data_IF_082093037213
#
_entry.id   IF_082093037213
#
_cell.length_a   1.000
_cell.length_b   1.000
_cell.length_c   1.000
_cell.angle_alpha   90.00
_cell.angle_beta   90.00
_cell.angle_gamma   90.00
#
_symmetry.space_group_name_H-M   'P 1'
#
loop_
_entity.id
_entity.type
_entity.pdbx_description
1 polymer ?
#
# COMPACT_ATOMS: atom_id res chain seq x y z
N UNK A 1 -6.10 45.30 12.18
CA UNK A 1 -7.25 44.45 12.15
C UNK A 1 -6.54 43.50 11.47
N UNK A 2 -5.89 42.77 12.23
CA UNK A 2 -5.83 41.48 11.98
C UNK A 2 -7.00 40.30 11.19
N UNK A 3 -7.06 40.14 9.87
CA UNK A 3 -8.05 39.20 9.11
C UNK A 3 -6.92 37.99 10.04
N UNK A 4 -7.53 37.27 11.08
CA UNK A 4 -7.42 35.75 11.02
C UNK A 4 -8.06 35.55 9.62
N UNK A 5 -6.92 34.23 8.52
CA UNK A 5 -7.22 33.04 7.64
C UNK A 5 -7.50 32.71 8.81
N UNK A 6 -8.42 32.09 9.17
CA UNK A 6 -9.77 30.80 9.50
C UNK A 6 -9.77 30.02 7.81
N UNK A 7 -8.57 29.08 7.94
CA UNK A 7 -9.19 27.96 7.24
C UNK A 7 -10.22 26.93 7.11
N UNK A 8 -11.12 27.53 6.41
CA UNK A 8 -12.54 26.80 6.53
C UNK A 8 -12.26 25.29 6.10
N UNK A 9 -10.94 25.00 6.19
CA UNK A 9 -10.89 23.39 6.14
C UNK A 9 -11.10 22.61 7.52
N UNK A 10 -11.64 21.79 7.40
CA UNK A 10 -11.95 20.86 8.65
C UNK A 10 -10.95 19.22 8.37
N UNK A 11 -10.22 19.23 8.83
CA UNK A 11 -9.89 18.10 9.15
C UNK A 11 -10.11 16.90 10.01
N UNK A 12 -10.75 15.55 9.44
CA UNK A 12 -11.00 14.72 10.32
C UNK A 12 -10.26 14.01 10.40
N UNK A 13 -10.31 13.44 11.96
CA UNK A 13 -9.79 12.47 12.82
C UNK A 13 -8.27 13.07 12.94
N UNK A 14 -7.16 12.05 13.45
CA UNK A 14 -6.04 12.47 14.00
C UNK A 14 -4.81 12.36 13.13
N UNK A 15 -5.19 12.22 11.96
CA UNK A 15 -3.46 12.03 10.92
C UNK A 15 -3.77 13.27 9.84
N UNK A 16 -2.78 13.86 9.55
CA UNK A 16 -2.60 14.60 8.45
C UNK A 16 -3.36 14.13 6.94
N UNK A 17 -4.08 15.47 6.93
CA UNK A 17 -4.41 14.89 5.23
C UNK A 17 -3.81 15.68 3.96
N UNK A 18 -3.41 15.29 3.28
CA UNK A 18 -2.90 16.13 2.03
C UNK A 18 -3.90 15.53 0.80
N UNK A 19 -4.39 16.65 0.72
CA UNK A 19 -5.29 16.81 -0.82
C UNK A 19 -3.76 17.04 -1.69
N UNK A 20 -4.30 17.50 -3.11
CA UNK A 20 -3.30 18.01 -4.20
C UNK A 20 -2.25 18.87 -3.98
N UNK A 21 -1.25 18.77 -4.31
CA UNK A 21 0.37 19.49 -4.13
C UNK A 21 -0.21 21.17 -4.43
N UNK A 22 -1.29 21.65 -4.83
CA UNK A 22 -1.60 22.99 -5.21
C UNK A 22 -1.51 22.84 -6.86
N UNK A 23 -0.89 23.82 -7.01
CA UNK A 23 -0.68 24.00 -8.78
C UNK A 23 0.32 23.03 -9.35
N UNK A 24 1.13 22.43 -8.67
CA UNK A 24 2.44 21.87 -8.81
C UNK A 24 2.24 20.74 -9.71
N UNK A 25 2.88 20.89 -11.12
CA UNK A 25 2.65 20.11 -11.79
C UNK A 25 3.11 18.77 -11.90
N UNK A 26 2.49 17.32 -12.50
CA UNK A 26 3.91 16.15 -11.85
C UNK A 26 4.94 16.40 -11.99
N UNK A 27 5.61 16.97 -13.20
CA UNK A 27 6.70 17.10 -13.60
C UNK A 27 7.61 18.22 -12.59
N UNK A 28 7.00 19.43 -12.02
CA UNK A 28 7.47 19.95 -10.73
C UNK A 28 7.71 19.53 -9.43
N UNK A 29 6.57 18.35 -9.15
CA UNK A 29 6.40 17.04 -7.93
C UNK A 29 7.90 16.12 -8.45
N UNK A 30 8.53 15.55 -9.60
CA UNK A 30 9.26 14.85 -9.93
C UNK A 30 10.72 15.40 -10.02
N UNK A 31 10.80 16.56 -10.33
CA UNK A 31 11.65 17.57 -10.52
C UNK A 31 12.28 17.53 -8.74
N UNK A 32 11.84 17.77 -7.82
CA UNK A 32 12.01 17.99 -6.58
C UNK A 32 12.43 16.78 -5.63
N UNK A 33 11.33 15.47 -5.88
CA UNK A 33 11.80 14.05 -5.98
C UNK A 33 13.10 13.66 -6.48
N UNK A 34 13.66 13.93 -7.43
CA UNK A 34 14.89 14.04 -8.51
C UNK A 34 15.94 14.25 -7.42
N UNK A 35 15.98 15.74 -6.52
CA UNK A 35 16.67 16.33 -5.79
C UNK A 35 16.59 15.61 -4.93
N UNK A 36 15.21 15.40 -3.79
CA UNK A 36 15.32 14.24 -2.36
C UNK A 36 15.93 12.73 -2.92
N UNK A 37 16.04 12.42 -4.16
CA UNK A 37 16.57 11.29 -4.46
C UNK A 37 17.88 11.10 -4.08
N UNK A 38 19.04 12.12 -4.15
CA UNK A 38 20.23 11.86 -3.64
C UNK A 38 20.16 11.69 -2.52
N UNK A 39 19.93 12.29 -1.69
CA UNK A 39 19.85 11.78 -0.12
C UNK A 39 19.05 10.95 0.46
N UNK A 40 17.91 10.58 0.15
CA UNK A 40 16.68 9.79 0.42
C UNK A 40 16.25 8.67 -0.84
N UNK A 41 17.43 7.65 -1.06
CA UNK A 41 16.76 6.80 -2.48
C UNK A 41 15.86 6.16 -1.51
N UNK A 42 14.44 5.94 -2.98
CA UNK A 42 13.50 5.78 -3.06
C UNK A 42 13.07 4.13 -3.74
N UNK A 43 12.61 3.37 -3.40
CA UNK A 43 12.23 1.79 -3.79
C UNK A 43 11.05 1.59 -3.89
N UNK A 44 10.85 1.11 -4.99
CA UNK A 44 9.29 0.93 -5.49
C UNK A 44 8.97 -0.57 -5.05
N UNK A 45 8.11 -0.85 -4.66
CA UNK A 45 7.32 -2.48 -4.49
C UNK A 45 6.34 -2.54 -5.77
N UNK A 46 6.44 -3.16 -6.48
CA UNK A 46 5.29 -3.69 -6.93
C UNK A 46 4.55 -5.67 -7.00
N UNK A 47 4.26 -5.66 -5.73
CA UNK A 47 3.26 -7.18 -6.11
C UNK A 47 2.63 -7.75 -7.28
N UNK A 48 3.00 -8.69 -7.87
CA UNK A 48 2.34 -8.93 -9.21
C UNK A 48 1.82 -10.37 -9.36
N UNK A 49 0.84 -10.44 -9.97
CA UNK A 49 0.49 -11.44 -10.24
C UNK A 49 1.06 -11.89 -11.62
N UNK A 50 0.95 -13.21 -12.42
CA UNK A 50 1.54 -13.35 -13.53
C UNK A 50 0.91 -12.90 -14.51
N UNK A 51 -0.83 -12.98 -14.06
CA UNK A 51 -1.81 -12.98 -15.27
C UNK A 51 -2.28 -11.29 -15.19
N UNK A 52 -1.58 -10.52 -14.93
CA UNK A 52 -1.33 -9.00 -14.73
C UNK A 52 -0.60 -8.70 -15.96
N UNK A 53 1.03 -9.19 -15.74
CA UNK A 53 1.20 -8.99 -17.19
C UNK A 53 0.13 -9.41 -18.49
N UNK A 54 -0.44 -9.73 -18.37
CA UNK A 54 -1.93 -9.94 -19.40
C UNK A 54 -2.50 -8.85 -19.80
N UNK A 55 -3.19 -8.47 -18.60
CA UNK A 55 -3.71 -7.41 -18.65
C UNK A 55 -3.57 -6.18 -18.99
N UNK A 56 -4.46 -4.75 -19.30
CA UNK A 56 -4.36 -3.61 -19.68
C UNK A 56 -3.59 -3.10 -18.52
N UNK A 57 -3.36 -3.62 -17.22
CA UNK A 57 -3.28 -2.07 -16.60
C UNK A 57 -1.93 -2.63 -16.03
N UNK A 58 -1.32 -3.60 -15.92
CA UNK A 58 0.34 -3.24 -15.52
C UNK A 58 0.91 -3.20 -16.68
N UNK A 59 1.26 -2.84 -18.16
CA UNK A 59 1.22 -3.03 -19.17
C UNK A 59 1.90 -0.85 -19.07
N UNK A 60 0.74 -0.61 -18.94
CA UNK A 60 0.48 0.84 -18.27
C UNK A 60 0.85 1.50 -17.20
N UNK A 61 1.21 0.81 -16.26
CA UNK A 61 1.75 1.22 -15.07
C UNK A 61 2.98 1.23 -15.14
N UNK A 62 3.99 -0.02 -16.02
CA UNK A 62 5.13 -0.07 -16.38
C UNK A 62 5.64 1.18 -17.53
N UNK A 63 5.12 1.28 -18.24
CA UNK A 63 5.73 2.99 -19.32
C UNK A 63 5.45 4.18 -18.42
N UNK A 64 4.26 4.18 -17.60
CA UNK A 64 4.23 5.49 -16.72
C UNK A 64 5.60 5.40 -15.87
N UNK A 65 5.76 4.36 -15.04
CA UNK A 65 7.08 4.34 -14.22
C UNK A 65 8.39 4.63 -14.62
N UNK A 66 8.85 4.01 -16.14
CA UNK A 66 9.65 4.05 -17.08
C UNK A 66 9.94 5.47 -17.29
N UNK A 67 8.94 6.25 -17.33
CA UNK A 67 9.06 7.98 -17.25
C UNK A 67 9.45 8.42 -16.12
N UNK A 68 9.42 8.09 -14.82
CA UNK A 68 10.23 8.18 -13.75
C UNK A 68 11.81 8.32 -13.85
N UNK A 69 12.25 9.44 -12.80
CA UNK A 69 14.01 9.45 -12.85
C UNK A 69 14.05 9.51 -11.54
N UNK A 70 13.36 9.73 -10.49
CA UNK A 70 13.54 9.43 -9.10
C UNK A 70 13.77 8.40 -8.73
N UNK A 71 13.47 7.76 -8.85
CA UNK A 71 13.51 6.00 -8.33
C UNK A 71 14.70 5.32 -8.67
N UNK A 72 15.24 4.59 -7.41
CA UNK A 72 16.52 4.14 -7.65
C UNK A 72 16.76 2.69 -7.65
N UNK A 73 15.49 1.84 -7.22
CA UNK A 73 15.16 0.89 -7.24
C UNK A 73 13.92 0.16 -7.61
N UNK A 74 13.34 -1.14 -8.01
CA UNK A 74 12.10 -0.99 -8.57
C UNK A 74 12.13 -2.45 -7.58
N UNK A 75 11.49 -3.52 -6.88
CA UNK A 75 11.50 -4.52 -6.44
C UNK A 75 10.19 -5.42 -6.84
N UNK A 76 9.83 -6.16 -7.76
CA UNK A 76 8.56 -6.47 -8.64
C UNK A 76 8.65 -8.26 -7.61
N UNK A 77 7.34 -8.53 -7.09
CA UNK A 77 7.13 -9.83 -6.83
C UNK A 77 6.38 -10.57 -7.10
N UNK A 78 6.67 -11.29 -8.20
CA UNK A 78 6.12 -11.85 -8.90
C UNK A 78 5.76 -13.57 -8.76
N UNK A 79 4.27 -13.72 -8.45
CA UNK A 79 3.22 -14.78 -7.80
C UNK A 79 2.31 -15.27 -8.88
N UNK A 80 2.30 -17.31 -8.56
CA UNK A 80 1.47 -17.46 -9.75
C UNK A 80 2.16 -17.28 -11.16
N UNK A 81 3.62 -17.28 -10.97
CA UNK A 81 4.24 -17.84 -12.52
C UNK A 81 4.32 -19.46 -12.34
N UNK A 82 4.63 -19.77 -13.58
CA UNK A 82 5.36 -21.14 -13.97
C UNK A 82 6.94 -20.54 -14.47
N UNK A 83 7.33 -21.97 -14.71
CA UNK A 83 8.99 -21.34 -15.27
C UNK A 83 8.74 -20.64 -16.41
N UNK A 84 8.16 -21.02 -17.47
CA UNK A 84 7.96 -20.72 -18.99
C UNK A 84 7.43 -19.23 -18.58
N UNK A 85 6.54 -18.68 -17.76
CA UNK A 85 5.60 -17.24 -17.59
C UNK A 85 6.60 -16.41 -16.70
N UNK A 86 7.68 -17.13 -15.77
CA UNK A 86 8.60 -15.98 -15.32
C UNK A 86 9.58 -15.70 -16.66
N UNK A 87 10.02 -16.85 -17.11
CA UNK A 87 10.39 -15.57 -18.09
C UNK A 87 10.35 -14.86 -19.62
N UNK A 88 9.07 -14.91 -19.68
CA UNK A 88 8.09 -14.22 -19.98
C UNK A 88 7.96 -12.78 -19.20
N UNK A 89 8.02 -12.54 -17.69
CA UNK A 89 7.98 -11.43 -17.00
C UNK A 89 9.05 -10.98 -16.77
N UNK A 90 10.91 -11.79 -17.04
CA UNK A 90 11.89 -10.83 -17.00
C UNK A 90 11.68 -9.84 -18.61
N UNK A 91 11.38 -10.94 -19.21
CA UNK A 91 11.47 -10.12 -20.87
C UNK A 91 10.87 -8.77 -20.52
N UNK A 92 9.42 -9.14 -20.42
CA UNK A 92 8.18 -8.14 -20.14
C UNK A 92 8.77 -6.60 -19.25
N UNK A 93 9.80 -6.52 -18.07
CA UNK A 93 10.00 -5.76 -16.94
C UNK A 93 11.16 -5.20 -17.51
N UNK A 94 12.27 -5.62 -18.64
CA UNK A 94 13.02 -4.77 -19.32
C UNK A 94 13.00 -3.54 -20.28
N UNK A 95 11.28 -3.40 -20.30
CA UNK A 95 11.39 -2.01 -20.58
C UNK A 95 11.25 -0.94 -19.51
N UNK A 96 11.55 -1.39 -18.18
CA UNK A 96 12.41 -0.97 -17.09
C UNK A 96 13.61 -0.23 -16.95
N UNK A 97 13.56 1.61 -17.16
CA UNK A 97 14.89 2.54 -17.31
C UNK A 97 15.38 2.10 -15.85
N UNK A 98 15.17 2.39 -14.63
CA UNK A 98 15.36 2.16 -13.22
C UNK A 98 15.51 0.99 -13.26
N UNK A 99 17.04 0.57 -12.45
CA UNK A 99 17.26 -0.81 -12.11
C UNK A 99 16.16 -1.47 -10.49
N UNK A 100 16.07 -2.91 -11.61
CA UNK A 100 15.13 -3.67 -11.08
C UNK A 100 15.32 -5.11 -10.09
N UNK A 101 14.63 -5.66 -9.94
CA UNK A 101 14.94 -7.38 -8.82
C UNK A 101 13.33 -7.84 -9.43
N UNK A 102 13.47 -9.15 -9.64
CA UNK A 102 12.61 -9.58 -9.89
C UNK A 102 12.26 -11.00 -8.90
N UNK A 103 11.29 -10.91 -7.91
CA UNK A 103 11.81 -12.11 -6.86
C UNK A 103 10.20 -12.74 -7.50
N UNK A 104 10.52 -14.09 -8.34
CA UNK A 104 10.07 -15.35 -7.99
C UNK A 104 9.20 -16.54 -7.42
N UNK A 105 8.42 -15.86 -6.67
CA UNK A 105 7.61 -16.60 -5.61
C UNK A 105 7.43 -18.43 -6.09
N UNK A 106 7.64 -18.52 -7.17
CA UNK A 106 7.10 -19.66 -6.77
C UNK A 106 8.40 -20.59 -7.85
N UNK A 107 9.80 -19.80 -7.69
CA UNK A 107 10.91 -19.97 -7.91
C UNK A 107 11.59 -20.90 -6.95
N UNK A 108 12.92 -21.39 -7.94
CA UNK A 108 13.36 -22.66 -6.98
C UNK A 108 14.26 -21.99 -5.57
N UNK A 109 14.93 -20.81 -6.02
CA UNK A 109 15.77 -20.16 -4.41
C UNK A 109 14.49 -19.35 -3.39
N UNK A 110 13.70 -18.78 -4.17
CA UNK A 110 12.59 -18.46 -2.48
C UNK A 110 11.76 -19.80 -2.14
N UNK A 111 11.59 -20.85 -3.09
CA UNK A 111 11.06 -21.76 -2.26
C UNK A 111 12.08 -22.62 -1.39
N UNK A 112 12.96 -22.70 -1.63
CA UNK A 112 14.48 -23.13 -0.90
C UNK A 112 14.33 -22.11 0.30
N UNK A 113 14.28 -20.67 0.27
CA UNK A 113 14.00 -19.59 1.76
C UNK A 113 13.23 -20.26 2.01
N UNK A 114 11.91 -20.35 1.45
CA UNK A 114 10.50 -20.53 2.35
C UNK A 114 10.54 -21.91 3.41
N UNK A 115 11.16 -22.60 2.64
CA UNK A 115 11.32 -23.85 3.36
C UNK A 115 12.04 -23.89 4.30
N UNK A 116 13.27 -22.89 4.43
CA UNK A 116 14.20 -22.66 5.60
C UNK A 116 13.37 -22.59 7.00
N UNK A 117 13.02 -21.11 6.16
CA UNK A 117 12.17 -20.42 6.96
C UNK A 117 10.87 -20.86 8.03
N UNK A 118 10.50 -22.31 6.75
CA UNK A 118 8.89 -23.00 7.69
C UNK A 118 9.53 -23.85 8.31
N UNK A 119 11.02 -24.49 8.58
CA UNK A 119 11.26 -25.80 9.30
C UNK A 119 11.57 -24.76 10.42
N UNK A 120 11.76 -23.62 10.46
CA UNK A 120 11.79 -22.30 12.07
C UNK A 120 10.66 -22.01 12.50
N UNK A 121 9.38 -21.82 11.71
CA UNK A 121 8.05 -21.10 12.25
C UNK A 121 8.12 -19.84 11.72
N UNK A 122 8.92 -19.61 10.61
CA UNK A 122 9.09 -18.11 10.39
C UNK A 122 8.35 -17.78 9.51
N UNK A 123 8.08 -18.60 8.25
CA UNK A 123 7.17 -18.49 7.20
C UNK A 123 5.73 -17.77 7.25
N UNK A 124 6.30 -17.12 5.54
CA UNK A 124 4.38 -16.47 5.92
C UNK A 124 3.20 -17.57 6.11
N UNK A 125 1.99 -17.98 6.53
CA UNK A 125 1.55 -19.10 6.66
C UNK A 125 0.24 -19.05 5.28
N UNK A 126 0.11 -18.26 5.09
CA UNK A 126 -0.84 -18.26 3.35
C UNK A 126 -0.13 -17.78 2.48
N UNK A 127 -0.30 -18.30 1.32
CA UNK A 127 0.06 -17.90 -0.08
C UNK A 127 -1.18 -16.82 -0.41
N UNK A 128 -0.68 -15.92 -0.96
CA UNK A 128 -1.11 -14.42 -1.39
C UNK A 128 -0.44 -13.31 -1.42
N UNK A 129 -0.77 -11.89 -1.75
CA UNK A 129 -0.21 -10.52 -1.10
C UNK A 129 0.52 -10.48 -0.54
N UNK A 130 -0.10 -10.80 1.12
CA UNK A 130 0.82 -10.52 2.38
C UNK A 130 2.11 -10.91 1.89
N UNK A 131 1.76 -12.57 1.52
CA UNK A 131 3.23 -13.33 1.27
C UNK A 131 4.11 -12.40 0.28
N UNK A 132 4.03 -12.37 -0.38
CA UNK A 132 4.31 -11.69 -2.17
C UNK A 132 5.26 -10.33 -1.23
N UNK A 133 4.13 -9.75 -0.83
CA UNK A 133 5.12 -8.23 0.01
C UNK A 133 6.06 -8.48 0.89
N UNK A 134 5.49 -9.03 1.62
CA UNK A 134 6.70 -10.15 2.96
C UNK A 134 8.16 -9.91 2.42
N UNK A 135 8.02 -11.00 1.10
CA UNK A 135 9.62 -11.42 0.69
C UNK A 135 10.02 -9.93 -0.36
N UNK A 136 9.40 -9.08 -0.41
CA UNK A 136 9.71 -8.17 -1.51
C UNK A 136 10.24 -7.15 -0.42
N UNK A 137 9.37 -7.19 1.09
CA UNK A 137 10.08 -6.00 2.18
C UNK A 137 11.41 -6.40 2.87
N UNK A 138 11.90 -7.72 2.60
CA UNK A 138 12.46 -8.92 2.96
C UNK A 138 14.17 -8.31 2.25
N UNK A 139 13.60 -8.17 0.87
CA UNK A 139 14.43 -7.95 -0.17
C UNK A 139 14.78 -6.79 -0.38
N UNK A 140 14.50 -5.11 0.40
CA UNK A 140 14.52 -3.93 0.55
C UNK A 140 15.68 -4.01 1.87
N UNK A 141 15.20 -4.89 3.07
CA UNK A 141 16.08 -4.57 3.97
C UNK A 141 17.73 -5.53 3.85
N UNK A 142 17.56 -6.62 2.34
CA UNK A 142 18.75 -7.09 2.64
C UNK A 142 19.75 -6.35 1.47
N UNK A 143 18.93 -5.31 0.69
CA UNK A 143 19.31 -4.74 0.00
C UNK A 143 20.37 -3.50 0.70
N UNK A 144 19.53 -2.87 1.62
CA UNK A 144 20.11 -1.61 2.76
C UNK A 144 20.45 -0.45 1.85
N UNK A 145 19.82 -0.44 0.85
CA UNK A 145 19.90 1.05 0.31
C UNK A 145 19.07 2.13 0.50
N UNK A 146 17.54 1.52 0.93
CA UNK A 146 16.56 2.75 0.13
C UNK A 146 16.42 2.92 1.76
N UNK A 147 15.86 4.56 1.67
CA UNK A 147 15.63 5.82 2.65
C UNK A 147 14.19 5.71 2.52
N UNK A 148 13.68 5.24 1.57
CA UNK A 148 11.79 5.37 1.45
C UNK A 148 11.45 4.17 0.52
N UNK A 149 10.50 3.75 1.40
CA UNK A 149 9.55 2.84 0.32
C UNK A 149 8.17 2.84 0.23
N UNK A 150 8.05 2.97 -1.01
CA UNK A 150 6.12 2.79 -1.78
C UNK A 150 6.16 1.46 -2.52
N UNK A 151 4.76 1.43 -1.89
CA UNK A 151 4.25 -0.40 -2.65
C UNK A 151 2.26 0.66 -3.11
N UNK A 152 2.33 -0.22 -4.20
CA UNK A 152 0.76 -0.03 -5.09
C UNK A 152 0.58 -1.17 -5.65
N UNK A 153 -0.73 -1.53 -5.73
CA UNK A 153 -1.40 -2.69 -6.83
C UNK A 153 -0.59 -2.20 -8.16
N UNK A 154 -0.79 -3.62 -8.68
CA UNK A 154 -0.45 -3.64 -10.20
C UNK A 154 -1.58 -3.95 -11.07
N UNK A 155 -2.66 -3.38 -10.85
CA UNK A 155 -4.21 -3.38 -11.16
C UNK A 155 -4.74 -2.55 -11.49
N UNK A 156 -3.90 -1.35 -11.20
CA UNK A 156 -4.98 0.11 -11.48
C UNK A 156 -4.99 0.50 -12.71
N UNK A 157 -6.35 0.57 -13.32
CA UNK A 157 -6.06 0.58 -14.90
C UNK A 157 -6.23 2.20 -15.16
N UNK A 158 -6.76 3.20 -14.19
CA UNK A 158 -6.62 4.51 -14.20
C UNK A 158 -4.96 5.04 -13.57
N UNK A 159 -4.10 4.19 -13.42
CA UNK A 159 -2.77 4.38 -13.41
C UNK A 159 -2.33 5.35 -14.38
N UNK A 160 -1.46 6.70 -13.34
CA UNK A 160 -0.94 7.62 -13.83
C UNK A 160 0.86 8.04 -12.84
N UNK A 161 1.41 8.40 -13.36
CA UNK A 161 2.92 8.43 -12.39
C UNK A 161 2.62 9.51 -11.59
N UNK A 162 1.96 10.65 -11.72
CA UNK A 162 1.18 11.39 -10.78
C UNK A 162 0.64 10.96 -9.22
N UNK A 163 0.35 9.98 -9.23
CA UNK A 163 0.03 8.72 -8.15
C UNK A 163 1.04 8.21 -7.44
N UNK A 164 2.42 7.45 -8.05
CA UNK A 164 3.34 7.55 -7.46
C UNK A 164 4.50 8.60 -7.16
N UNK A 165 4.44 10.03 -8.15
CA UNK A 165 5.09 11.03 -7.17
C UNK A 165 4.47 11.71 -5.89
N UNK A 166 3.40 11.43 -5.88
CA UNK A 166 2.10 11.82 -4.49
C UNK A 166 2.08 11.31 -3.43
N UNK A 167 2.56 9.91 -3.94
CA UNK A 167 2.65 9.00 -2.73
C UNK A 167 4.16 8.67 -1.84
N UNK A 168 5.06 9.46 -2.89
CA UNK A 168 6.29 9.50 -2.10
C UNK A 168 7.04 10.74 -1.62
N UNK A 169 6.38 11.46 -2.38
CA UNK A 169 6.20 13.36 -1.58
C UNK A 169 6.21 12.94 0.01
N UNK A 170 5.21 13.10 0.64
CA UNK A 170 5.10 13.31 2.05
C UNK A 170 6.46 12.50 2.81
N UNK A 171 6.90 11.73 2.50
CA UNK A 171 8.02 10.91 3.29
C UNK A 171 9.07 10.92 2.74
N UNK A 172 9.73 11.87 1.74
CA UNK A 172 10.55 12.13 1.20
C UNK A 172 11.14 13.43 1.31
N UNK A 173 10.07 14.54 1.51
CA UNK A 173 10.56 15.95 1.38
C UNK A 173 11.01 16.11 2.65
N UNK A 174 12.22 16.61 2.82
CA UNK A 174 13.01 17.07 3.99
C UNK A 174 12.39 18.13 5.14
N UNK A 175 11.12 18.96 4.86
CA UNK A 175 10.23 19.68 5.30
C UNK A 175 9.58 19.28 6.02
N UNK A 176 9.05 17.95 5.72
CA UNK A 176 8.00 17.05 6.58
C UNK A 176 8.58 15.95 7.21
N UNK A 177 7.91 15.90 8.60
CA UNK A 177 7.95 14.86 9.55
C UNK A 177 7.07 13.74 9.43
N UNK A 178 6.99 12.97 8.14
CA UNK A 178 5.69 12.05 7.90
C UNK A 178 7.16 10.73 7.71
N UNK A 179 6.92 9.62 8.67
CA UNK A 179 7.12 8.46 8.47
C UNK A 179 5.98 7.86 7.63
N UNK A 180 5.32 7.60 7.89
CA UNK A 180 4.07 6.95 7.14
C UNK A 180 3.11 7.57 6.22
N UNK A 181 2.89 7.26 5.15
CA UNK A 181 1.86 7.87 4.17
C UNK A 181 1.02 6.92 3.25
N UNK A 182 -0.42 7.27 3.60
CA UNK A 182 -1.53 6.26 2.89
C UNK A 182 -2.09 7.40 1.70
N UNK A 183 -1.86 6.09 0.69
CA UNK A 183 -3.08 6.65 -0.58
C UNK A 183 -4.48 6.73 -0.35
N UNK A 184 -4.82 7.79 -0.91
CA UNK A 184 -6.77 7.57 -0.98
C UNK A 184 -7.01 8.37 -2.22
N UNK A 185 -8.54 7.92 -2.68
CA UNK A 185 -9.13 7.92 -3.79
C UNK A 185 -10.58 7.67 -3.69
N UNK A 186 -11.21 8.57 -4.95
CA UNK A 186 -12.60 8.02 -4.75
C UNK A 186 -12.73 6.76 -5.54
N UNK A 187 -13.44 5.88 -4.88
CA UNK A 187 -13.75 4.80 -6.02
C UNK A 187 -14.84 4.86 -6.78
N UNK A 188 -14.66 6.34 -7.51
CA UNK A 188 -16.06 6.11 -8.77
C UNK A 188 -15.31 5.99 -9.79
N UNK A 189 -15.98 5.24 -11.13
CA UNK A 189 -15.76 4.26 -11.93
C UNK A 189 -16.95 4.38 -12.89
N UNK A 190 -16.57 4.40 -13.94
CA UNK A 190 -18.43 4.56 -15.21
C UNK A 190 -19.54 4.96 -14.08
N UNK A 191 -19.90 6.16 -13.56
CA UNK A 191 -21.09 6.16 -12.99
C UNK A 191 -21.68 5.40 -11.94
N UNK A 192 -20.56 4.59 -11.20
CA UNK A 192 -20.28 3.75 -10.23
C UNK A 192 -19.56 3.83 -9.02
N UNK A 193 -19.95 3.58 -8.25
CA UNK A 193 -19.30 3.80 -6.71
C UNK A 193 -19.35 2.63 -6.04
N UNK A 194 -18.07 2.25 -5.92
CA UNK A 194 -17.07 0.95 -5.84
C UNK A 194 -16.31 1.18 -4.35
N UNK A 195 -16.13 0.36 -3.60
CA UNK A 195 -15.34 0.51 -2.17
C UNK A 195 -16.24 -0.57 -1.33
N UNK A 196 -17.17 -1.32 -2.20
CA UNK A 196 -18.26 -1.72 -1.46
C UNK A 196 -17.89 -2.52 0.02
N UNK A 197 -16.42 -2.85 0.57
CA UNK A 197 -16.14 -3.48 1.51
C UNK A 197 -16.11 -2.32 2.79
N UNK A 198 -15.11 -1.25 2.31
CA UNK A 198 -14.62 -0.28 3.01
C UNK A 198 -16.56 0.41 3.28
N UNK A 199 -17.19 0.78 2.63
CA UNK A 199 -18.45 1.77 2.86
C UNK A 199 -19.41 0.28 3.59
N UNK A 200 -19.23 -0.66 3.15
CA UNK A 200 -20.39 -1.63 3.72
C UNK A 200 -20.41 -2.63 4.71
N UNK A 201 -18.98 -2.76 5.24
CA UNK A 201 -18.55 -3.32 6.54
C UNK A 201 -17.22 -2.31 7.06
N UNK A 202 -16.28 -2.04 6.76
CA UNK A 202 -15.27 -1.49 7.80
C UNK A 202 -15.96 -0.04 8.80
N UNK A 203 -16.45 1.01 7.94
CA UNK A 203 -16.62 2.19 8.61
C UNK A 203 -18.22 1.87 9.74
N UNK A 204 -18.78 1.21 8.76
CA UNK A 204 -20.32 0.33 9.98
C UNK A 204 -19.92 -0.47 10.97
N UNK A 205 -18.60 -1.34 10.82
CA UNK A 205 -18.21 -2.14 12.27
C UNK A 205 -17.35 -1.34 12.94
N UNK A 206 -16.27 -0.40 12.54
CA UNK A 206 -15.61 0.81 13.39
C UNK A 206 -16.89 1.91 14.20
N UNK A 207 -17.71 2.11 13.71
CA UNK A 207 -19.40 2.67 14.05
C UNK A 207 -19.68 1.62 15.33
N UNK A 208 -20.19 0.56 14.95
CA UNK A 208 -20.70 -0.55 15.97
C UNK A 208 -19.90 -0.84 17.12
N UNK A 209 -18.57 -0.80 17.32
CA UNK A 209 -17.59 -1.27 18.10
C UNK A 209 -17.70 0.07 18.77
N UNK A 210 -17.28 1.32 18.32
CA UNK A 210 -17.64 2.58 19.11
C UNK A 210 -18.85 2.71 19.74
N UNK A 211 -20.16 2.03 20.04
CA UNK A 211 -21.11 1.99 20.34
C UNK A 211 -21.04 0.79 21.72
N UNK A 212 -20.46 0.05 20.93
CA UNK A 212 -20.39 -1.20 22.27
C UNK A 212 -19.17 -1.40 23.09
N UNK A 213 -17.92 -0.72 22.24
CA UNK A 213 -16.88 -1.21 23.42
C UNK A 213 -16.49 0.57 23.97
N UNK A 214 -17.42 1.78 23.97
CA UNK A 214 -16.59 2.74 23.45
C UNK A 214 -15.14 3.30 22.87
N UNK A 215 -15.07 4.31 22.73
CA UNK A 215 -14.07 5.33 22.39
C UNK A 215 -13.01 4.14 22.49
N UNK A 216 -11.91 4.38 21.27
CA UNK A 216 -10.54 3.59 21.24
C UNK A 216 -9.89 4.28 20.73
N UNK A 217 -8.93 4.91 21.02
CA UNK A 217 -7.49 4.88 19.99
C UNK A 217 -7.43 4.80 18.59
N UNK A 218 -7.23 3.29 18.81
CA UNK A 218 -7.31 2.83 17.66
C UNK A 218 -8.54 2.64 16.57
N UNK A 219 -9.52 2.62 16.97
CA UNK A 219 -11.19 2.86 16.07
C UNK A 219 -10.74 4.52 15.63
N UNK A 220 -10.72 5.55 16.42
CA UNK A 220 -10.40 7.07 16.07
C UNK A 220 -9.46 6.55 14.86
N UNK A 221 -8.21 5.85 15.01
CA UNK A 221 -7.15 6.25 14.33
C UNK A 221 -8.04 5.34 13.01
N UNK A 222 -8.24 4.57 13.12
CA UNK A 222 -8.99 3.64 11.47
C UNK A 222 -9.82 4.76 11.28
N UNK A 223 -10.69 5.14 11.70
CA UNK A 223 -11.41 6.01 11.36
C UNK A 223 -11.21 7.31 11.04
N UNK A 224 -10.02 7.77 11.12
CA UNK A 224 -9.15 8.74 10.27
C UNK A 224 -8.84 8.85 8.54
N UNK A 225 -8.83 7.70 8.24
CA UNK A 225 -8.38 7.14 7.07
C UNK A 225 -9.75 7.21 6.44
N UNK A 226 -9.24 7.85 4.93
CA UNK A 226 -10.69 7.80 3.96
C UNK A 226 -10.56 7.02 2.75
N UNK A 227 -9.85 5.84 3.01
CA UNK A 227 -10.29 4.54 2.28
C UNK A 227 -8.79 3.73 2.98
N UNK A 228 -9.41 3.04 4.14
CA UNK A 228 -8.34 2.34 4.64
C UNK A 228 -7.50 1.33 3.67
N UNK A 229 -8.28 0.70 2.92
CA UNK A 229 -8.15 -0.90 2.69
C UNK A 229 -7.33 -0.79 1.66
N UNK A 230 -6.77 1.26 1.04
CA UNK A 230 -6.32 1.46 -0.39
C UNK A 230 -4.85 0.51 -0.30
N UNK A 231 -4.40 0.40 -1.66
CA UNK A 231 -3.13 -1.05 -1.48
C UNK A 231 -1.61 -0.16 -1.60
N UNK A 232 -2.29 0.95 -1.71
CA UNK A 232 -0.90 2.42 -2.24
C UNK A 232 -0.78 3.29 -0.31
N UNK A 233 0.61 2.40 -0.41
CA UNK A 233 1.25 3.53 1.07
C UNK A 233 2.53 3.67 0.52
N UNK A 234 3.16 4.57 1.15
CA UNK A 234 4.93 4.51 1.52
C UNK A 234 5.18 4.85 2.76
N UNK A 235 6.59 4.73 2.90
CA UNK A 235 6.79 4.98 4.60
C UNK A 235 8.72 5.22 4.67
N UNK A 236 8.90 5.79 5.45
CA UNK A 236 10.60 5.40 5.55
C UNK A 236 11.23 4.58 6.29
N UNK A 237 12.36 4.13 5.78
CA UNK A 237 12.88 2.76 6.05
C UNK A 237 13.16 2.26 7.69
N UNK A 238 13.42 3.13 8.36
CA UNK A 238 13.20 2.74 9.83
C UNK A 238 11.94 2.10 10.12
N UNK A 239 11.02 1.84 9.24
CA UNK A 239 9.82 1.10 9.37
C UNK A 239 10.10 -0.25 9.52
N UNK A 240 10.60 -0.49 7.97
CA UNK A 240 10.79 -2.03 7.77
C UNK A 240 10.73 -3.19 8.81
N UNK A 241 12.38 -3.10 9.48
CA UNK A 241 12.47 -4.32 10.17
C UNK A 241 11.26 -4.19 11.52
N UNK A 242 10.57 -3.26 11.76
CA UNK A 242 9.28 -3.67 13.03
C UNK A 242 7.77 -3.97 12.12
N UNK A 243 8.08 -3.61 10.85
CA UNK A 243 6.84 -4.27 10.45
C UNK A 243 6.24 -5.52 10.17
N UNK A 244 4.99 -5.84 11.00
CA UNK A 244 4.64 -6.94 11.11
C UNK A 244 3.59 -6.96 9.95
N UNK A 245 3.69 -7.97 8.83
CA UNK A 245 2.43 -7.85 7.82
C UNK A 245 1.57 -9.19 8.28
N UNK A 246 0.48 -9.15 7.92
CA UNK A 246 -0.44 -9.91 7.61
C UNK A 246 0.03 -11.27 6.47
N UNK A 247 -0.03 -12.47 6.56
CA UNK A 247 0.52 -12.93 5.19
C UNK A 247 -1.15 -12.72 4.49
N UNK A 248 -2.67 -13.04 4.60
CA UNK A 248 -3.93 -12.95 4.53
C UNK A 248 -4.25 -11.68 3.75
N UNK A 249 -5.84 -11.40 3.65
CA UNK A 249 -6.55 -10.30 2.99
C UNK A 249 -6.47 -9.45 3.82
N UNK A 250 -5.88 -9.37 5.33
CA UNK A 250 -5.63 -8.05 5.79
C UNK A 250 -4.64 -6.75 6.15
N UNK A 251 -3.24 -7.20 5.12
CA UNK A 251 -2.03 -6.78 4.96
C UNK A 251 -2.60 -5.10 5.19
N UNK A 252 -3.53 -4.32 4.72
CA UNK A 252 -3.76 -3.31 4.79
C UNK A 252 -4.02 -1.94 6.15
N UNK A 253 -5.08 -3.53 6.05
CA UNK A 253 -5.47 -2.97 8.19
C UNK A 253 -4.29 -3.32 8.94
N UNK A 254 -3.65 -4.33 8.52
CA UNK A 254 -2.36 -4.86 9.54
C UNK A 254 -1.55 -3.76 9.25
N UNK A 255 -0.77 -3.50 8.55
CA UNK A 255 -0.17 -1.79 8.45
C UNK A 255 -0.64 -0.97 8.85
N UNK A 256 -1.87 -0.22 8.94
CA UNK A 256 -2.51 0.91 9.67
C UNK A 256 -2.45 0.34 11.16
N UNK A 257 -2.70 -0.66 11.81
CA UNK A 257 -2.64 -1.23 12.62
C UNK A 257 -1.11 -1.07 13.38
N UNK A 258 -0.17 -1.49 13.04
CA UNK A 258 1.34 -1.40 13.59
C UNK A 258 1.90 0.08 13.42
N UNK A 259 1.61 0.69 12.22
CA UNK A 259 1.38 2.31 12.55
C UNK A 259 0.88 3.19 13.72
N UNK A 260 -0.10 2.69 13.61
CA UNK A 260 -0.91 3.12 15.24
C UNK A 260 -0.21 2.91 16.46
N UNK A 261 -0.08 1.01 16.35
CA UNK A 261 0.99 1.36 17.63
C UNK A 261 2.27 1.53 18.00
N UNK A 262 2.74 2.00 16.82
CA UNK A 262 4.50 2.15 16.67
C UNK A 262 4.71 3.93 16.68
N UNK A 263 4.01 4.34 16.20
CA UNK A 263 4.15 5.72 15.73
C UNK A 263 2.78 6.44 15.87
N UNK A 264 3.26 8.35 16.39
CA UNK A 264 2.59 9.34 16.52
C UNK A 264 1.55 9.41 15.39
N UNK A 265 0.25 9.76 15.19
CA UNK A 265 -1.07 10.19 14.25
C UNK A 265 0.23 11.48 13.68
N UNK A 266 0.98 12.00 14.59
CA UNK A 266 1.70 13.21 13.72
C UNK A 266 2.48 12.90 12.76
N UNK A 267 3.01 11.59 12.95
CA UNK A 267 3.59 11.41 11.58
C UNK A 267 3.31 10.33 10.81
N UNK A 268 2.25 10.54 10.70
CA UNK A 268 1.32 9.81 9.53
C UNK A 268 0.68 10.85 8.98
N UNK A 269 0.46 10.45 7.56
CA UNK A 269 -0.78 11.36 6.75
C UNK A 269 -0.96 10.11 5.67
N UNK A 270 -2.46 10.76 5.29
CA UNK A 270 -2.75 10.50 3.90
C UNK A 270 -2.98 11.14 2.81
N UNK A 271 -2.83 10.56 1.67
CA UNK A 271 -2.95 11.71 -0.01
C UNK A 271 -3.66 11.26 -0.84
N UNK A 272 -4.56 12.66 -1.46
CA UNK A 272 -5.09 12.41 -2.64
C UNK A 272 -4.41 11.70 -3.62
N UNK A 273 -4.89 10.69 -4.05
CA UNK A 273 -3.46 9.96 -5.22
C UNK A 273 -4.39 10.47 -7.09
N UNK A 274 -5.49 10.76 -6.72
CA UNK A 274 -6.04 10.89 -7.92
C UNK A 274 -8.04 10.93 -7.94
N UNK A 275 -8.52 12.04 -8.90
CA UNK A 275 -10.09 12.20 -8.62
C UNK A 275 -10.72 10.91 -9.25
N UNK A 276 -10.32 9.88 -9.83
CA UNK A 276 -11.35 8.80 -10.51
C UNK A 276 -9.61 7.29 -10.20
N UNK A 277 -10.59 6.24 -9.56
CA UNK A 277 -9.83 5.37 -9.80
C UNK A 277 -10.53 3.96 -10.12
N UNK A 278 -9.88 3.24 -10.79
CA UNK A 278 -10.69 1.87 -11.01
C UNK A 278 -9.53 0.54 -11.25
N UNK A 279 -9.87 -0.10 -10.90
CA UNK A 279 -9.28 -1.82 -10.80
C UNK A 279 -9.76 -2.67 -10.58
N UNK A 280 -9.05 -3.89 -10.92
CA UNK A 280 -10.14 -5.36 -11.39
C UNK A 280 -10.82 -5.48 -10.13
N UNK A 281 -11.82 -5.84 -10.48
CA UNK A 281 -13.07 -6.00 -8.94
C UNK A 281 -13.29 -7.49 -8.88
N UNK A 282 -13.04 -7.56 -7.62
CA UNK A 282 -13.11 -9.01 -6.84
C UNK A 282 -14.42 -9.66 -6.75
N UNK A 283 -15.27 -10.50 -7.53
CA UNK A 283 -16.39 -11.19 -7.38
C UNK A 283 -16.93 -11.31 -6.25
N UNK A 284 -18.07 -11.34 -5.63
CA UNK A 284 -18.92 -11.54 -4.91
C UNK A 284 -19.27 -13.35 -4.30
N UNK A 285 -18.53 -13.93 -3.51
CA UNK A 285 -18.49 -15.39 -3.89
C UNK A 285 -19.39 -15.74 -2.68
N UNK A 286 -21.37 -15.32 -2.10
CA UNK A 286 -22.31 -15.43 -1.63
C UNK A 286 -22.34 -16.42 -1.37
N UNK A 287 -22.01 -17.81 -1.73
CA UNK A 287 -21.94 -19.52 -1.01
C UNK A 287 -20.52 -19.61 -0.85
N UNK A 288 -19.41 -19.00 -1.30
CA UNK A 288 -17.78 -19.62 -0.84
C UNK A 288 -17.02 -18.21 -0.25
N UNK A 289 -17.05 -18.51 0.87
CA UNK A 289 -16.35 -17.55 2.33
C UNK A 289 -14.83 -17.69 2.01
N UNK A 290 -14.54 -18.40 1.18
CA UNK A 290 -12.73 -18.68 1.58
C UNK A 290 -12.52 -17.84 0.09
N UNK A 291 -13.23 -17.13 -0.80
CA UNK A 291 -12.71 -16.73 -1.86
C UNK A 291 -13.21 -15.04 -1.64
N UNK A 292 -13.16 -14.63 -2.47
CA UNK A 292 -13.50 -12.82 -3.39
C UNK A 292 -13.69 -12.00 -1.91
N UNK A 293 -14.52 -11.01 -1.64
CA UNK A 293 -14.73 -10.44 -1.25
C UNK A 293 -15.32 -10.53 -0.05
N UNK A 294 -16.08 -11.79 0.14
CA UNK A 294 -16.08 -12.35 1.70
C UNK A 294 -15.24 -12.98 2.60
N UNK A 295 -14.40 -13.51 1.85
CA UNK A 295 -12.85 -14.13 2.48
C UNK A 295 -12.31 -12.51 2.82
N UNK A 296 -12.27 -11.98 1.77
CA UNK A 296 -11.40 -10.43 2.35
C UNK A 296 -12.00 -9.61 3.46
N UNK A 297 -13.25 -9.72 3.72
CA UNK A 297 -14.43 -9.22 4.60
C UNK A 297 -13.98 -9.92 5.99
N UNK A 298 -13.91 -11.13 6.46
CA UNK A 298 -13.76 -11.95 7.42
C UNK A 298 -12.55 -11.71 7.81
N UNK A 299 -11.20 -11.75 6.99
CA UNK A 299 -10.01 -11.24 6.97
C UNK A 299 -9.75 -10.00 7.76
N UNK A 300 -10.04 -9.11 7.25
CA UNK A 300 -10.34 -7.74 7.58
C UNK A 300 -10.62 -7.50 9.35
N UNK A 301 -12.22 -8.22 9.40
CA UNK A 301 -12.52 -8.22 10.85
C UNK A 301 -11.84 -8.88 11.77
N UNK A 302 -11.40 -10.51 11.54
CA UNK A 302 -10.70 -11.02 12.48
C UNK A 302 -9.11 -10.14 12.93
N UNK A 303 -8.28 -9.34 11.75
CA UNK A 303 -7.37 -8.55 11.87
C UNK A 303 -7.94 -7.36 12.94
N UNK A 304 -8.89 -6.55 12.69
CA UNK A 304 -9.21 -5.51 13.58
C UNK A 304 -9.68 -6.10 15.70
N UNK A 305 -10.34 -7.23 15.27
CA UNK A 305 -11.13 -7.83 16.62
C UNK A 305 -9.68 -8.10 17.72
N UNK A 306 -8.75 -8.99 16.50
CA UNK A 306 -7.35 -9.22 17.58
C UNK A 306 -6.41 -7.73 17.87
N UNK A 307 -6.37 -6.90 16.88
CA UNK A 307 -5.91 -5.74 17.43
C UNK A 307 -6.83 -5.08 18.95
N UNK A 308 -7.66 -4.96 18.48
CA UNK A 308 -8.44 -4.70 19.92
C UNK A 308 -8.51 -5.07 21.22
N UNK A 309 -8.47 -6.59 21.02
CA UNK A 309 -8.26 -7.39 22.41
C UNK A 309 -6.57 -7.34 22.54
N UNK A 310 -5.57 -7.39 21.74
CA UNK A 310 -4.57 -6.79 21.96
C UNK A 310 -4.05 -5.48 22.99
N UNK A 311 -5.27 -4.46 22.81
CA UNK A 311 -5.16 -3.40 23.53
C UNK A 311 -6.09 -3.19 25.22
N UNK A 312 -6.49 -4.56 25.33
CA UNK A 312 -7.10 -4.39 26.42
C UNK A 312 -8.93 -4.59 26.30
N UNK A 313 -9.22 -4.28 25.40
CA UNK A 313 -10.84 -4.51 25.06
C UNK A 313 -11.03 -5.39 24.52
N UNK A 314 -11.07 -6.81 25.69
CA UNK A 314 -11.75 -7.75 25.40
C UNK A 314 -13.22 -7.55 25.83
#
# INVERSE_FOLDING_TARGET
SLKLFMSDFSQNGIISNLHDFGTKSTKEIEIELKKFSKERKMELILPSLYSELEADALPKIVDEISKTNYLNHIIVGLDKAKKNEAKKAWKFFEKLKTPYTILWNDGPRLKELDDELRKKDLAPNHFGKGRNVWYCLGMCIARDEARSVALHDCDIKTYDRRMLAKLFYPVVNPMFNFEFCKGYYPRVSNNKMGGRVARLLVFPLITALEKTIGKSDYLEFMKSFKYPLAGEFSFRRNILPELRISSDWGIEVGVLSEMQRNYSPHNICQVDLADTYDHKHQELSINDDTRGLSKMSIDIIKTMIRKLATQGNS
#
